data_IF_080312016693
#
_entry.id   IF_080312016693
#
_cell.length_a   1.000
_cell.length_b   1.000
_cell.length_c   1.000
_cell.angle_alpha   90.00
_cell.angle_beta   90.00
_cell.angle_gamma   90.00
#
_symmetry.space_group_name_H-M   'P 1'
#
loop_
_entity.id
_entity.type
_entity.pdbx_description
1 polymer ?
#
# COMPACT_ATOMS: atom_id res chain seq x y z
N UNK A 1 2.08 -40.14 28.81
CA UNK A 1 3.14 -39.07 28.73
C UNK A 1 4.37 -39.33 28.26
N UNK A 2 5.02 -40.85 28.96
CA UNK A 2 6.14 -41.54 28.64
C UNK A 2 6.32 -41.80 27.58
N UNK A 3 5.23 -42.51 26.65
CA UNK A 3 5.41 -43.13 25.35
C UNK A 3 5.24 -41.69 24.11
N UNK A 4 4.43 -40.87 24.31
CA UNK A 4 4.50 -39.49 23.48
C UNK A 4 6.11 -38.64 23.42
N UNK A 5 6.39 -38.88 24.95
CA UNK A 5 8.38 -38.52 24.58
C UNK A 5 9.24 -39.05 23.77
N UNK A 6 9.14 -40.65 24.61
CA UNK A 6 10.13 -41.11 23.79
C UNK A 6 9.78 -40.81 21.99
N UNK A 7 8.40 -40.85 21.43
CA UNK A 7 8.10 -40.42 19.76
C UNK A 7 8.78 -39.03 19.86
N UNK A 8 8.81 -38.24 20.25
CA UNK A 8 9.37 -37.02 20.12
C UNK A 8 10.80 -36.78 20.21
N UNK A 9 11.20 -37.30 20.85
CA UNK A 9 12.68 -38.06 21.13
C UNK A 9 13.06 -38.74 19.67
N UNK A 10 12.76 -39.99 19.66
CA UNK A 10 13.11 -40.51 18.14
C UNK A 10 12.58 -39.58 16.91
N UNK A 11 11.88 -39.06 16.67
CA UNK A 11 11.15 -38.16 15.65
C UNK A 11 12.45 -37.26 15.49
N UNK A 12 12.88 -36.57 16.52
CA UNK A 12 14.37 -35.48 16.74
C UNK A 12 15.67 -36.52 16.78
N UNK A 13 15.73 -37.59 16.66
CA UNK A 13 16.87 -38.11 16.61
C UNK A 13 17.22 -39.03 15.02
N UNK A 14 15.95 -39.31 14.59
CA UNK A 14 15.84 -39.65 13.12
C UNK A 14 16.02 -38.05 12.37
N UNK A 15 15.55 -37.04 12.62
CA UNK A 15 15.86 -35.86 11.91
C UNK A 15 16.93 -35.25 12.29
N UNK A 16 17.65 -35.16 13.02
CA UNK A 16 19.41 -35.26 12.90
C UNK A 16 20.15 -36.05 12.45
N UNK A 17 19.93 -37.32 11.99
CA UNK A 17 20.10 -39.04 11.47
C UNK A 17 20.07 -38.22 10.23
N UNK A 18 19.15 -37.92 9.41
CA UNK A 18 18.85 -37.66 7.87
C UNK A 18 19.17 -36.50 7.89
N UNK A 19 19.94 -35.08 8.85
CA UNK A 19 19.88 -34.18 8.53
C UNK A 19 21.70 -34.41 8.04
N UNK A 20 22.36 -35.08 9.35
CA UNK A 20 23.54 -35.46 9.29
C UNK A 20 23.76 -36.63 7.52
N UNK A 21 22.88 -37.16 7.34
CA UNK A 21 23.38 -38.47 5.66
C UNK A 21 23.38 -37.66 4.84
N UNK A 22 22.05 -36.17 4.54
CA UNK A 22 22.10 -35.14 3.86
C UNK A 22 23.78 -34.41 3.62
N UNK A 23 24.26 -34.40 4.41
CA UNK A 23 25.78 -33.63 4.74
C UNK A 23 26.95 -34.51 3.95
N UNK A 24 26.64 -35.81 4.40
CA UNK A 24 27.28 -37.10 3.69
C UNK A 24 26.89 -37.29 1.85
N UNK A 25 26.47 -36.27 1.34
CA UNK A 25 26.15 -36.35 -0.48
C UNK A 25 27.32 -35.68 -0.94
N UNK A 26 27.89 -36.27 -1.84
CA UNK A 26 29.48 -36.28 -2.42
C UNK A 26 29.38 -34.95 -3.50
N UNK A 27 28.29 -34.10 -3.31
CA UNK A 27 28.28 -33.60 -4.26
C UNK A 27 28.61 -31.75 -3.89
N UNK A 28 29.70 -31.69 -4.29
CA UNK A 28 29.73 -29.95 -3.38
C UNK A 28 29.32 -28.78 -4.19
N UNK A 29 28.14 -28.79 -4.93
CA UNK A 29 27.41 -28.21 -5.53
C UNK A 29 26.00 -28.42 -4.59
N UNK A 30 25.55 -29.07 -4.25
CA UNK A 30 24.59 -29.58 -3.23
C UNK A 30 24.46 -29.12 -1.80
N UNK A 31 25.95 -29.31 -1.54
CA UNK A 31 26.48 -28.82 -0.46
C UNK A 31 26.20 -27.22 -0.07
N UNK A 32 27.36 -26.75 -1.37
CA UNK A 32 27.17 -25.22 -1.81
C UNK A 32 25.34 -24.54 -1.50
N UNK A 33 24.85 -25.18 -2.41
CA UNK A 33 23.55 -24.46 -2.17
C UNK A 33 22.68 -24.88 -0.97
N UNK A 34 22.98 -26.12 -0.02
CA UNK A 34 22.60 -26.28 1.13
C UNK A 34 23.05 -25.04 2.23
N UNK A 35 24.30 -24.59 2.21
CA UNK A 35 24.87 -24.01 3.14
C UNK A 35 24.49 -22.39 2.77
N UNK A 36 24.22 -22.40 1.26
CA UNK A 36 23.64 -20.86 1.05
C UNK A 36 22.06 -20.59 1.29
N UNK A 37 21.27 -21.76 1.60
CA UNK A 37 20.05 -21.82 1.99
C UNK A 37 19.63 -21.29 3.31
N UNK A 38 20.93 -22.01 3.98
CA UNK A 38 20.60 -22.03 5.74
C UNK A 38 21.40 -20.65 6.06
N UNK A 39 22.38 -20.23 5.48
CA UNK A 39 22.86 -18.96 5.38
C UNK A 39 21.89 -17.72 5.38
N UNK A 40 21.13 -18.24 4.39
CA UNK A 40 20.09 -16.80 3.80
C UNK A 40 18.88 -16.98 5.12
N UNK A 41 18.80 -18.11 5.71
CA UNK A 41 17.42 -18.24 6.43
C UNK A 41 17.85 -18.19 7.87
N UNK A 42 19.25 -18.28 8.04
CA UNK A 42 20.24 -17.44 9.60
C UNK A 42 19.87 -15.87 9.71
N UNK A 43 20.13 -15.38 8.36
CA UNK A 43 20.35 -13.73 7.98
C UNK A 43 18.87 -13.34 7.98
N UNK A 44 17.62 -13.82 7.58
CA UNK A 44 16.25 -13.56 7.80
C UNK A 44 15.97 -13.28 9.37
N UNK A 45 16.32 -14.30 9.98
CA UNK A 45 15.83 -14.59 11.19
C UNK A 45 16.70 -13.69 11.92
N UNK A 46 17.86 -13.18 11.61
CA UNK A 46 18.55 -11.75 12.53
C UNK A 46 18.02 -10.19 12.22
N UNK A 47 17.63 -10.38 11.21
CA UNK A 47 17.06 -9.26 10.24
C UNK A 47 15.26 -8.91 10.84
N UNK A 48 14.50 -9.98 11.17
CA UNK A 48 13.39 -10.18 11.27
C UNK A 48 13.43 -10.10 13.04
N UNK A 49 14.48 -10.14 13.97
CA UNK A 49 15.00 -10.38 15.69
C UNK A 49 15.21 -8.47 15.52
N UNK A 50 16.30 -8.26 15.02
CA UNK A 50 16.17 -6.70 14.86
C UNK A 50 15.38 -5.66 14.67
N UNK A 51 14.33 -6.08 13.53
CA UNK A 51 13.28 -5.12 13.29
C UNK A 51 12.04 -5.18 14.34
N UNK A 52 11.74 -6.49 14.61
CA UNK A 52 10.92 -6.62 15.55
C UNK A 52 10.96 -5.92 16.80
N UNK A 53 12.63 -5.36 17.45
CA UNK A 53 12.92 -4.63 18.60
C UNK A 53 12.89 -2.88 17.88
N UNK A 54 13.01 -2.56 16.90
CA UNK A 54 13.15 -1.34 16.81
C UNK A 54 11.82 -0.25 16.60
N UNK A 55 11.64 0.70 16.44
CA UNK A 55 10.34 1.37 17.08
C UNK A 55 9.80 2.24 15.83
N UNK A 56 8.75 2.54 15.06
CA UNK A 56 8.50 3.44 14.30
C UNK A 56 8.03 4.20 14.64
N UNK A 57 8.60 5.57 14.02
CA UNK A 57 7.82 7.01 14.21
C UNK A 57 7.45 7.54 13.26
N UNK A 58 5.85 8.14 13.21
CA UNK A 58 5.01 8.48 12.55
C UNK A 58 5.50 10.43 12.59
N UNK A 59 5.99 10.93 12.14
CA UNK A 59 6.24 12.61 12.15
C UNK A 59 5.48 13.53 11.74
N UNK A 60 4.61 12.87 10.39
CA UNK A 60 3.30 13.37 10.08
C UNK A 60 2.33 12.20 9.04
N UNK A 61 0.98 12.83 8.87
CA UNK A 61 0.26 14.40 9.64
C UNK A 61 0.17 13.59 11.07
N UNK A 62 -0.23 14.79 11.75
CA UNK A 62 -1.15 14.71 13.25
C UNK A 62 -2.26 15.65 13.21
N UNK A 63 -2.12 15.53 14.68
CA UNK A 63 -3.94 15.89 15.11
C UNK A 63 -4.35 17.08 14.62
N UNK A 64 -3.46 18.31 14.24
CA UNK A 64 -3.25 19.26 14.11
C UNK A 64 -3.19 19.64 12.37
N UNK A 65 -2.65 18.26 11.72
CA UNK A 65 -3.17 18.40 10.39
C UNK A 65 -4.46 18.56 9.80
N UNK A 66 -4.68 19.93 8.62
CA UNK A 66 -6.23 20.18 7.81
C UNK A 66 -5.91 19.86 6.76
N UNK A 67 -6.84 18.91 5.82
CA UNK A 67 -6.18 19.33 4.60
C UNK A 67 -7.79 19.06 4.20
N UNK A 68 -7.49 19.89 2.42
CA UNK A 68 -8.85 20.05 1.31
C UNK A 68 -8.76 19.14 0.86
N UNK A 69 -9.58 18.79 0.35
CA UNK A 69 -9.88 17.58 -0.85
C UNK A 69 -9.22 18.00 -2.49
N UNK A 70 -8.47 17.43 -2.80
CA UNK A 70 -7.64 17.46 -3.90
C UNK A 70 -6.18 17.57 -3.25
N UNK A 71 -6.07 17.77 -2.12
CA UNK A 71 -4.69 18.21 -1.98
C UNK A 71 -3.63 17.21 -1.12
N UNK A 72 -2.61 17.14 -1.45
CA UNK A 72 -1.56 16.16 -1.27
C UNK A 72 -1.00 15.71 0.14
N UNK A 73 -1.79 15.03 0.75
CA UNK A 73 -1.27 14.61 2.26
C UNK A 73 0.31 14.14 1.81
N UNK A 74 0.86 14.04 2.71
CA UNK A 74 1.94 12.91 3.01
C UNK A 74 2.08 12.40 3.97
N UNK A 75 2.73 11.34 4.36
CA UNK A 75 2.92 10.51 5.42
C UNK A 75 4.07 10.45 5.50
N UNK A 76 5.23 10.78 6.78
CA UNK A 76 6.33 10.61 6.95
C UNK A 76 6.76 9.96 8.55
N UNK A 77 7.57 8.89 8.03
CA UNK A 77 7.88 8.30 8.87
C UNK A 77 9.62 7.53 8.98
N UNK A 78 10.11 7.45 10.06
CA UNK A 78 11.33 6.15 10.28
C UNK A 78 11.72 5.71 11.42
N UNK A 79 12.08 4.83 10.99
CA UNK A 79 13.11 3.26 11.78
C UNK A 79 13.35 4.02 12.75
N UNK A 80 13.54 3.78 14.20
CA UNK A 80 15.01 3.98 15.15
C UNK A 80 15.07 2.60 15.37
N UNK A 81 16.48 1.53 14.93
CA UNK A 81 16.76 0.66 15.57
C UNK A 81 17.58 0.90 17.23
N UNK A 82 17.59 -0.37 17.80
CA UNK A 82 18.41 -0.11 18.99
C UNK A 82 19.64 -0.11 18.60
N UNK A 83 20.15 -0.98 17.43
CA UNK A 83 21.19 -1.16 16.83
C UNK A 83 21.16 -0.75 15.87
N UNK A 84 22.26 0.37 15.49
CA UNK A 84 22.23 0.58 13.61
C UNK A 84 22.83 -0.34 12.86
N UNK A 85 21.84 -0.17 11.49
CA UNK A 85 22.11 -1.04 10.82
C UNK A 85 23.27 -0.25 10.17
N UNK A 86 24.33 -1.32 10.10
CA UNK A 86 25.38 -1.05 9.53
C UNK A 86 25.08 -0.84 8.10
N UNK A 87 26.50 0.20 6.73
CA UNK A 87 25.74 0.37 5.17
C UNK A 87 26.51 -0.76 5.14
N UNK A 88 27.54 -1.82 5.29
CA UNK A 88 27.84 -2.79 4.62
C UNK A 88 26.48 -3.75 4.80
N UNK A 89 26.07 -4.19 6.52
CA UNK A 89 24.48 -4.55 6.13
C UNK A 89 23.34 -4.72 5.07
N UNK A 90 23.29 -2.83 4.71
CA UNK A 90 22.32 -2.39 3.98
C UNK A 90 22.48 -2.41 2.49
N UNK A 91 24.26 -2.46 2.13
CA UNK A 91 24.39 -2.57 0.76
C UNK A 91 24.52 -3.99 0.47
N UNK A 92 25.23 -5.11 1.25
CA UNK A 92 25.58 -6.71 0.92
C UNK A 92 24.51 -7.15 -0.07
N UNK A 93 24.66 -7.46 -1.06
CA UNK A 93 23.35 -7.68 -2.32
C UNK A 93 22.97 -9.50 -1.56
N UNK A 94 24.14 -9.96 -0.59
CA UNK A 94 23.22 -10.83 0.18
C UNK A 94 22.22 -10.66 1.06
N UNK A 95 22.54 -10.01 1.09
CA UNK A 95 21.37 -9.18 2.16
C UNK A 95 20.63 -8.30 2.03
N UNK A 96 19.99 -7.89 0.59
CA UNK A 96 18.77 -7.36 -0.38
C UNK A 96 17.25 -8.14 0.60
N UNK A 97 17.26 -7.30 1.40
CA UNK A 97 16.35 -7.18 2.56
C UNK A 97 15.22 -7.39 2.02
N UNK A 98 14.32 -8.58 1.92
CA UNK A 98 12.77 -8.79 1.50
C UNK A 98 11.85 -8.12 2.45
N UNK A 99 11.97 -6.66 2.74
CA UNK A 99 10.64 -6.56 3.39
C UNK A 99 10.03 -5.10 2.51
N UNK A 100 9.39 -5.18 3.15
CA UNK A 100 8.36 -3.49 2.14
C UNK A 100 7.42 -2.67 3.30
N UNK A 101 7.04 -1.74 3.44
CA UNK A 101 5.78 -1.27 3.78
C UNK A 101 4.84 -1.10 3.29
N UNK A 102 3.78 -1.88 3.91
CA UNK A 102 2.12 -1.45 3.46
C UNK A 102 1.68 -0.55 4.12
N UNK A 103 1.37 0.64 3.29
CA UNK A 103 0.77 1.90 3.86
C UNK A 103 -0.73 1.68 3.48
N UNK A 104 -1.43 1.85 4.30
CA UNK A 104 -2.96 2.12 4.14
C UNK A 104 -4.09 3.16 4.97
N UNK A 105 -4.21 3.98 4.28
CA UNK A 105 -5.16 4.89 4.62
C UNK A 105 -6.27 4.66 4.97
N UNK A 106 -7.11 5.16 5.96
CA UNK A 106 -8.45 4.29 7.10
C UNK A 106 -9.28 5.97 6.81
N UNK A 107 -10.52 5.42 7.50
CA UNK A 107 -11.39 6.54 8.09
C UNK A 107 -12.28 5.83 9.14
N UNK A 108 -12.09 6.09 10.13
CA UNK A 108 -12.86 5.04 10.91
C UNK A 108 -14.18 5.16 11.40
N UNK A 109 -14.90 5.61 10.60
CA UNK A 109 -16.36 5.71 10.53
C UNK A 109 -16.93 5.81 9.01
N UNK A 110 -16.13 5.52 8.15
CA UNK A 110 -16.59 5.28 6.94
C UNK A 110 -16.76 3.81 6.19
N UNK A 111 -15.81 3.27 6.21
CA UNK A 111 -15.26 1.85 6.09
C UNK A 111 -14.25 1.18 6.82
N UNK A 112 -14.36 -0.28 7.03
CA UNK A 112 -13.48 -0.98 7.39
C UNK A 112 -12.59 -1.50 6.65
N UNK A 113 -12.41 -1.38 5.47
CA UNK A 113 -11.76 -1.65 4.22
C UNK A 113 -11.04 0.27 4.11
N UNK A 114 -9.57 -0.27 3.92
CA UNK A 114 -8.90 0.75 3.46
C UNK A 114 -8.79 1.40 2.17
N UNK A 115 -9.58 3.27 2.54
CA UNK A 115 -9.67 3.49 1.63
C UNK A 115 -8.32 3.90 0.33
N UNK A 116 -7.08 3.62 0.70
CA UNK A 116 -6.24 3.41 -0.16
C UNK A 116 -5.42 2.02 0.53
N UNK A 117 -4.66 1.81 -0.39
CA UNK A 117 -3.41 0.56 -0.23
C UNK A 117 -2.00 1.45 -0.97
N UNK A 118 -1.00 0.95 -0.79
CA UNK A 118 0.23 0.75 -1.39
C UNK A 118 1.20 0.62 -0.58
N UNK A 119 2.37 -0.28 -1.47
CA UNK A 119 3.47 -0.82 -1.12
C UNK A 119 4.89 0.05 -1.65
N UNK A 120 6.04 0.11 -0.52
CA UNK A 120 7.20 0.65 -0.39
C UNK A 120 8.29 -0.33 -0.37
N UNK A 121 9.41 -0.09 -0.59
CA UNK A 121 10.39 -1.00 -0.95
C UNK A 121 11.07 -0.68 0.82
N UNK A 122 11.72 -1.36 1.28
CA UNK A 122 12.00 -1.22 3.05
C UNK A 122 13.69 -0.88 2.27
N UNK A 123 13.94 0.46 3.09
CA UNK A 123 15.42 0.86 3.00
C UNK A 123 15.67 1.03 4.14
N UNK A 124 17.23 0.00 5.25
CA UNK A 124 17.21 0.33 6.52
C UNK A 124 17.47 1.73 7.23
N UNK A 125 17.98 2.84 6.28
CA UNK A 125 19.15 3.82 6.98
C UNK A 125 18.31 5.27 5.90
N UNK A 126 16.84 4.95 5.44
CA UNK A 126 15.79 5.95 5.30
C UNK A 126 14.76 6.40 5.78
N UNK A 127 14.62 7.79 5.76
CA UNK A 127 13.31 8.52 6.13
C UNK A 127 12.19 8.18 5.28
N UNK A 128 11.25 7.71 5.40
CA UNK A 128 10.37 7.37 4.39
C UNK A 128 9.18 8.87 4.12
N UNK A 129 8.97 8.26 3.28
CA UNK A 129 7.49 9.47 2.60
C UNK A 129 6.67 9.34 1.47
N UNK A 130 5.93 8.86 1.56
CA UNK A 130 4.75 8.08 1.36
C UNK A 130 3.44 10.04 0.64
N UNK A 131 3.43 10.04 -0.46
CA UNK A 131 2.26 11.30 -0.87
C UNK A 131 1.18 10.63 -1.52
N UNK A 132 -0.06 11.22 -1.16
CA UNK A 132 -1.43 10.53 -1.61
C UNK A 132 -1.58 12.19 -1.77
N UNK A 133 -2.27 12.03 -3.12
CA UNK A 133 -3.61 13.15 -3.68
C UNK A 133 -4.72 12.69 -2.86
N UNK A 134 -5.49 13.29 -2.00
CA UNK A 134 -6.88 13.51 -1.61
C UNK A 134 -7.82 13.46 -2.29
N UNK A 135 -8.80 12.80 -3.12
CA UNK A 135 -9.27 12.77 -4.29
C UNK A 135 -10.61 13.65 -3.79
N UNK A 136 -11.48 14.29 -4.57
CA UNK A 136 -12.26 15.17 -4.67
C UNK A 136 -13.38 14.88 -3.97
N UNK A 137 -13.90 13.34 -3.80
CA UNK A 137 -15.01 12.68 -3.51
C UNK A 137 -14.56 12.31 -1.90
N UNK A 138 -13.37 12.57 -1.11
CA UNK A 138 -13.52 12.34 0.17
C UNK A 138 -14.21 12.60 1.22
N UNK A 139 -14.80 12.08 1.60
CA UNK A 139 -16.13 12.74 2.95
C UNK A 139 -15.18 13.21 4.07
N UNK A 140 -15.84 14.52 4.54
CA UNK A 140 -15.41 15.47 5.58
C UNK A 140 -15.07 14.79 6.80
N UNK A 141 -14.20 14.90 7.53
CA UNK A 141 -13.65 14.03 8.78
C UNK A 141 -12.86 14.34 9.42
N UNK A 142 -12.51 14.44 10.96
CA UNK A 142 -11.55 14.36 11.67
C UNK A 142 -10.58 12.93 12.26
N UNK A 143 -11.32 11.62 11.37
CA UNK A 143 -10.71 10.37 11.58
C UNK A 143 -10.47 10.00 10.87
N UNK A 144 -9.34 10.33 9.21
CA UNK A 144 -8.71 9.75 8.68
C UNK A 144 -7.15 9.82 9.89
N UNK A 145 -6.67 8.17 8.92
CA UNK A 145 -5.64 8.13 9.82
C UNK A 145 -4.71 7.37 8.63
N UNK A 146 -3.27 7.06 8.62
CA UNK A 146 -2.42 6.22 8.35
C UNK A 146 -2.31 4.89 9.17
N UNK A 147 -2.37 3.46 8.56
CA UNK A 147 -1.87 2.48 9.16
C UNK A 147 -0.30 1.74 8.53
N UNK A 148 0.79 1.88 9.14
CA UNK A 148 1.90 1.77 8.33
C UNK A 148 2.05 0.01 8.94
N UNK A 149 2.18 -1.18 8.22
CA UNK A 149 2.60 -2.50 8.40
C UNK A 149 4.35 -2.47 7.88
N UNK A 150 5.16 -3.22 8.44
CA UNK A 150 5.97 -3.35 8.19
C UNK A 150 6.30 -4.87 7.75
N UNK A 151 6.06 -5.45 6.16
CA UNK A 151 5.81 -6.93 5.65
C UNK A 151 7.58 -7.50 5.86
N UNK A 152 7.38 -8.49 5.98
CA UNK A 152 8.35 -9.96 5.23
C UNK A 152 7.64 -10.36 3.92
N UNK A 153 8.36 -10.07 2.74
CA UNK A 153 8.35 -10.49 1.58
C UNK A 153 7.63 -12.08 0.48
N UNK A 154 8.59 -12.83 2.09
CA UNK A 154 8.56 -14.32 1.89
C UNK A 154 7.25 -14.47 2.43
N UNK A 155 6.96 -14.45 3.60
CA UNK A 155 5.80 -14.78 5.02
C UNK A 155 4.81 -14.38 4.35
N UNK A 156 4.50 -12.43 3.96
CA UNK A 156 3.77 -11.77 3.87
C UNK A 156 3.33 -11.66 5.64
N UNK A 157 3.99 -12.06 6.54
CA UNK A 157 4.05 -11.91 7.77
C UNK A 157 4.39 -10.07 8.26
N UNK A 158 3.60 -9.57 9.55
CA UNK A 158 3.57 -8.32 9.69
C UNK A 158 4.77 -7.88 10.79
N UNK A 159 5.52 -7.79 10.67
CA UNK A 159 6.71 -7.56 11.78
C UNK A 159 6.62 -6.72 12.56
N UNK A 160 6.10 -5.70 12.06
CA UNK A 160 5.64 -4.40 12.90
C UNK A 160 4.51 -3.77 12.49
N UNK A 161 3.66 -3.19 13.43
CA UNK A 161 3.01 -2.32 12.95
C UNK A 161 2.26 -0.83 13.56
N UNK A 162 2.38 0.50 13.27
CA UNK A 162 1.77 1.69 13.77
C UNK A 162 0.49 2.49 12.89
N UNK A 163 0.10 3.00 14.06
CA UNK A 163 -0.95 4.30 13.08
C UNK A 163 -0.90 5.68 13.45
N UNK A 164 -0.71 6.69 12.23
CA UNK A 164 -0.42 7.83 12.45
C UNK A 164 -1.42 8.54 13.36
N UNK A 165 -1.49 9.43 13.88
CA UNK A 165 -2.64 10.52 14.80
C UNK A 165 -3.53 10.95 13.74
N UNK A 166 -4.76 10.72 13.88
CA UNK A 166 -6.07 11.09 13.41
C UNK A 166 -6.03 12.55 12.52
N UNK A 167 -6.23 13.02 11.33
CA UNK A 167 -6.19 14.13 10.85
C UNK A 167 -7.44 14.77 10.13
N UNK A 168 -7.83 15.86 9.46
CA UNK A 168 -8.83 16.31 9.36
C UNK A 168 -8.64 16.36 7.81
N UNK A 169 -9.89 15.94 6.92
CA UNK A 169 -10.10 16.42 5.76
C UNK A 169 -11.66 17.21 5.84
N UNK A 170 -11.22 18.94 5.60
CA UNK A 170 -12.48 20.03 6.09
C UNK A 170 -13.23 20.15 4.18
N UNK A 171 -14.15 20.99 4.30
CA UNK A 171 -14.89 21.79 3.08
C UNK A 171 -14.32 22.09 2.09
N UNK A 172 -14.50 21.92 1.06
CA UNK A 172 -14.36 22.87 -0.67
C UNK A 172 -14.80 24.50 0.10
N UNK A 173 -15.46 24.88 0.53
CA UNK A 173 -16.00 25.93 0.58
C UNK A 173 -15.45 26.89 1.18
N UNK A 174 -13.83 27.09 1.80
CA UNK A 174 -12.68 27.90 2.09
C UNK A 174 -11.62 27.56 1.14
N UNK A 175 -11.78 26.98 -0.20
CA UNK A 175 -10.82 26.83 -1.20
C UNK A 175 -11.50 26.95 -2.47
N UNK A 176 -11.70 28.33 -3.40
CA UNK A 176 -12.87 28.12 -4.55
C UNK A 176 -12.08 26.85 -5.69
N UNK A 177 -12.66 25.86 -5.79
CA UNK A 177 -12.08 24.94 -7.07
C UNK A 177 -13.62 25.72 -7.76
N UNK A 178 -12.91 26.02 -8.81
CA UNK A 178 -14.02 25.68 -10.18
C UNK A 178 -14.16 24.69 -10.68
N UNK A 179 -15.27 24.03 -10.23
CA UNK A 179 -15.78 22.76 -11.60
C UNK A 179 -16.43 23.08 -12.43
N UNK A 180 -15.92 22.28 -12.72
CA UNK A 180 -16.27 22.53 -14.86
C UNK A 180 -17.47 21.45 -14.94
N UNK A 181 -18.74 22.38 -15.56
CA UNK A 181 -19.80 21.96 -15.88
C UNK A 181 -20.06 21.05 -17.33
N UNK A 182 -20.38 19.57 -17.07
CA UNK A 182 -20.46 19.34 -18.54
C UNK A 182 -22.02 18.51 -19.21
N UNK A 183 -22.19 18.72 -19.83
CA UNK A 183 -23.44 18.02 -20.30
C UNK A 183 -22.77 16.86 -21.75
N UNK A 184 -23.37 15.76 -21.61
CA UNK A 184 -22.93 14.96 -22.12
C UNK A 184 -23.80 13.46 -21.93
N UNK A 185 -23.13 12.42 -23.12
CA UNK A 185 -23.82 11.00 -22.70
C UNK A 185 -22.70 10.24 -21.48
N UNK A 186 -22.75 9.05 -21.04
CA UNK A 186 -22.34 8.54 -20.35
C UNK A 186 -22.70 6.64 -21.19
N UNK A 187 -21.09 6.38 -21.22
CA UNK A 187 -21.27 4.96 -21.50
C UNK A 187 -20.35 4.04 -20.91
N UNK A 188 -20.55 2.65 -19.88
CA UNK A 188 -19.78 1.96 -19.75
C UNK A 188 -19.17 1.05 -21.06
N UNK A 189 -17.74 1.28 -20.82
CA UNK A 189 -17.13 0.17 -22.31
C UNK A 189 -16.84 -1.22 -21.24
N UNK A 190 -17.14 -1.91 -22.36
CA UNK A 190 -17.12 -3.41 -22.52
C UNK A 190 -15.67 -3.86 -21.40
N UNK A 191 -14.58 -3.57 -21.52
CA UNK A 191 -13.22 -3.33 -21.36
C UNK A 191 -12.71 -2.33 -20.41
N UNK A 192 -11.94 -2.36 -19.37
CA UNK A 192 -11.52 -1.20 -18.39
C UNK A 192 -10.46 -0.60 -19.48
N UNK A 193 -10.07 0.48 -19.30
CA UNK A 193 -9.35 1.38 -19.90
C UNK A 193 -8.42 1.47 -18.93
N UNK A 194 -7.24 1.30 -19.29
CA UNK A 194 -5.74 1.46 -18.57
C UNK A 194 -5.90 0.59 -17.10
N UNK A 195 -6.65 -1.10 -16.93
CA UNK A 195 -7.29 -1.32 -15.96
C UNK A 195 -7.75 -0.82 -14.87
N UNK A 196 -7.79 0.38 -15.16
CA UNK A 196 -8.64 1.62 -13.72
C UNK A 196 -9.84 1.90 -14.69
N UNK A 197 -10.36 2.57 -15.64
CA UNK A 197 -11.50 3.48 -15.91
C UNK A 197 -12.44 2.06 -16.85
N UNK A 198 -13.55 2.37 -16.30
CA UNK A 198 -14.42 1.61 -17.02
C UNK A 198 -15.61 2.50 -17.82
N UNK A 199 -15.42 3.86 -18.12
CA UNK A 199 -16.65 4.91 -18.33
C UNK A 199 -15.94 5.74 -19.25
N UNK A 200 -16.58 6.42 -20.00
CA UNK A 200 -16.48 7.01 -21.54
C UNK A 200 -17.27 8.26 -20.65
N UNK A 201 -17.49 9.42 -21.23
CA UNK A 201 -18.53 10.47 -21.07
C UNK A 201 -18.25 11.80 -22.50
N UNK A 202 -18.98 11.34 -23.26
CA UNK A 202 -19.26 12.21 -24.48
C UNK A 202 -19.80 13.21 -24.10
N UNK A 203 -18.81 14.24 -24.63
CA UNK A 203 -19.25 15.86 -24.80
C UNK A 203 -19.57 16.15 -26.17
N UNK A 204 -20.28 17.31 -26.63
CA UNK A 204 -20.07 18.15 -27.77
C UNK A 204 -18.66 17.91 -28.59
N UNK A 205 -17.63 18.37 -27.80
CA UNK A 205 -16.45 18.56 -28.35
C UNK A 205 -15.60 17.65 -27.62
N UNK A 206 -15.71 16.74 -27.17
CA UNK A 206 -14.52 15.84 -26.19
C UNK A 206 -14.72 15.05 -25.62
N UNK A 207 -14.18 13.55 -25.31
CA UNK A 207 -14.39 12.51 -24.94
C UNK A 207 -13.13 12.44 -23.59
N UNK A 208 -14.22 12.15 -22.49
CA UNK A 208 -13.48 12.09 -21.01
C UNK A 208 -13.33 10.49 -21.02
N UNK A 209 -12.41 9.76 -20.05
CA UNK A 209 -12.83 9.13 -19.20
C UNK A 209 -12.96 9.45 -17.87
N UNK A 210 -13.74 8.67 -17.63
CA UNK A 210 -14.78 8.91 -16.16
C UNK A 210 -14.48 7.97 -15.05
N UNK A 211 -14.24 8.34 -14.00
CA UNK A 211 -14.48 7.82 -12.92
C UNK A 211 -15.41 8.46 -11.79
N UNK A 212 -15.96 7.80 -10.96
CA UNK A 212 -16.47 8.46 -9.44
C UNK A 212 -16.10 7.49 -8.41
N UNK A 213 -15.47 8.26 -7.21
CA UNK A 213 -15.53 7.30 -5.94
C UNK A 213 -16.77 7.54 -4.94
N UNK A 214 -17.62 8.54 -5.50
CA UNK A 214 -18.83 8.91 -4.90
C UNK A 214 -20.32 8.10 -5.31
N UNK A 215 -20.42 8.15 -6.53
CA UNK A 215 -21.43 7.05 -7.59
C UNK A 215 -20.62 6.31 -8.00
N UNK A 216 -21.74 5.14 -7.73
CA UNK A 216 -21.79 4.05 -8.72
C UNK A 216 -21.85 4.62 -10.35
N UNK A 217 -21.46 4.78 -11.21
CA UNK A 217 -21.63 5.33 -12.50
C UNK A 217 -22.49 4.45 -13.24
N UNK A 218 -22.65 3.01 -12.91
CA UNK A 218 -23.13 2.03 -13.25
C UNK A 218 -24.70 2.35 -13.56
N UNK A 219 -25.05 2.78 -12.73
CA UNK A 219 -26.16 3.80 -12.26
C UNK A 219 -27.07 4.53 -13.53
N UNK A 220 -26.51 4.96 -14.47
CA UNK A 220 -26.21 6.29 -15.45
C UNK A 220 -26.01 5.89 -16.44
N UNK A 221 -25.19 4.22 -16.57
CA UNK A 221 -24.98 3.80 -18.38
C UNK A 221 -26.30 3.97 -19.01
N UNK A 222 -26.05 4.35 -20.44
CA UNK A 222 -26.29 4.75 -21.55
C UNK A 222 -27.52 6.09 -21.41
N UNK A 223 -27.09 7.29 -20.70
CA UNK A 223 -27.73 8.03 -20.69
C UNK A 223 -27.24 9.23 -20.37
N UNK A 224 -28.33 10.33 -21.26
CA UNK A 224 -27.61 11.85 -20.78
C UNK A 224 -27.58 12.74 -19.65
N UNK A 225 -26.65 12.72 -19.40
CA UNK A 225 -26.57 13.56 -18.14
C UNK A 225 -25.56 14.86 -17.90
N UNK A 226 -26.09 16.14 -17.00
CA UNK A 226 -24.94 17.07 -16.60
C UNK A 226 -24.11 16.61 -15.08
N UNK A 227 -22.83 16.25 -15.95
CA UNK A 227 -21.66 16.24 -14.83
C UNK A 227 -21.42 17.94 -14.48
N UNK A 228 -21.06 17.45 -13.07
CA UNK A 228 -19.63 18.53 -12.45
C UNK A 228 -18.77 17.82 -11.73
N UNK A 229 -17.59 17.65 -12.44
CA UNK A 229 -16.68 17.42 -11.99
C UNK A 229 -15.36 18.33 -11.65
N UNK A 230 -13.60 17.67 -12.00
CA UNK A 230 -12.43 18.29 -12.16
C UNK A 230 -12.17 17.71 -13.16
N UNK A 231 -11.09 17.93 -14.26
CA UNK A 231 -10.25 17.45 -14.86
C UNK A 231 -9.34 17.26 -14.03
N UNK A 232 -8.48 15.95 -14.64
CA UNK A 232 -7.10 15.55 -13.71
C UNK A 232 -6.14 15.06 -15.06
N UNK A 233 -5.15 16.00 -14.32
CA UNK A 233 -3.95 15.67 -15.21
C UNK A 233 -4.24 13.97 -15.98
N UNK A 234 -3.51 13.87 -17.18
CA UNK A 234 -3.62 12.07 -17.60
C UNK A 234 -1.97 11.85 -17.34
N UNK A 235 -1.47 10.41 -17.17
CA UNK A 235 -0.38 10.50 -17.27
C UNK A 235 -0.22 9.83 -18.84
N UNK A 236 -1.27 10.14 -19.77
CA UNK A 236 -1.40 9.39 -20.99
C UNK A 236 -1.54 10.85 -22.12
N UNK A 237 -0.98 10.94 -22.68
CA UNK A 237 -0.89 11.94 -23.68
C UNK A 237 -2.09 12.12 -24.59
N UNK A 238 -2.84 13.27 -25.08
CA UNK A 238 -4.08 13.05 -25.59
C UNK A 238 -5.16 12.41 -24.59
N UNK A 239 -5.43 11.81 -23.45
CA UNK A 239 -6.35 11.40 -22.77
C UNK A 239 -6.61 12.46 -21.80
N UNK A 240 -7.71 12.85 -21.59
CA UNK A 240 -8.64 13.84 -20.52
C UNK A 240 -9.67 12.90 -19.61
N UNK A 241 -9.23 13.07 -18.25
CA UNK A 241 -9.94 12.06 -17.28
C UNK A 241 -10.44 13.17 -16.69
N UNK A 242 -12.17 12.73 -15.85
CA UNK A 242 -12.77 13.35 -15.30
C UNK A 242 -12.98 12.75 -13.97
N UNK A 243 -12.95 13.76 -13.10
CA UNK A 243 -13.39 13.19 -11.89
C UNK A 243 -14.66 13.53 -11.76
N UNK A 244 -15.77 12.79 -11.51
CA UNK A 244 -17.12 12.85 -11.37
C UNK A 244 -18.16 13.23 -9.80
N UNK A 245 -17.83 14.33 -9.67
CA UNK A 245 -18.41 14.86 -8.18
C UNK A 245 -19.98 15.14 -7.59
N UNK A 246 -20.10 15.46 -9.02
CA UNK A 246 -21.92 15.67 -9.17
C UNK A 246 -22.83 14.91 -10.08
N UNK A 247 -23.84 14.58 -10.44
CA UNK A 247 -24.85 14.26 -11.68
C UNK A 247 -25.80 14.15 -11.48
N UNK A 248 -26.32 15.37 -12.31
CA UNK A 248 -27.66 15.62 -12.40
C UNK A 248 -28.50 14.82 -13.92
N UNK A 249 -29.20 13.84 -13.68
CA UNK A 249 -29.87 13.20 -14.54
C UNK A 249 -30.83 14.68 -15.43
N UNK A 250 -31.08 13.83 -16.99
CA UNK A 250 -32.11 15.07 -17.44
C UNK A 250 -33.42 14.01 -17.42
#
# INVERSE_FOLDING_TARGET
MKKFLLLLFLIFFFSNLAFSQTFSYNDSRFNQIFLKILSFIHKVNYFDQKLIRSKIIIDYPNKKAKFKPGDVISLRWRLETPEIITQTEANDPEYRIPYFWHIKLYNNYLSSIALKEETLPFLPIKNYTFSFKIPLSYQLSSFYFFKIELKNSFSNKTLKEISSDYFTIISFEEAKIKLDKYDGYLLKTPIKFLNKYEFLFFTSNEVFLVFSEKYDLSHFNNKFLKIEGKEIVSEIRNVKILEVLKVTPY
#
